data_IF_420676409146
#
_entry.id   IF_420676409146
#
_cell.length_a   1.000
_cell.length_b   1.000
_cell.length_c   1.000
_cell.angle_alpha   90.00
_cell.angle_beta   90.00
_cell.angle_gamma   90.00
#
_symmetry.space_group_name_H-M   'P 1'
#
loop_
_entity.id
_entity.type
_entity.pdbx_description
1 polymer ?
#
# COMPACT_ATOMS: atom_id res chain seq x y z
N UNK A 1 -64.45 -69.07 39.84
CA UNK A 1 -64.55 -68.21 38.32
C UNK A 1 -66.05 -67.34 38.39
N UNK A 2 -65.87 -65.78 38.24
CA UNK A 2 -64.92 -65.17 38.43
C UNK A 2 -65.43 -63.97 39.25
N UNK A 3 -64.81 -62.94 39.61
CA UNK A 3 -65.19 -61.50 40.52
C UNK A 3 -66.21 -60.27 39.62
N UNK A 4 -66.59 -59.88 40.82
CA UNK A 4 -67.59 -58.49 40.73
C UNK A 4 -66.51 -57.17 40.02
N UNK A 5 -67.00 -56.04 40.22
CA UNK A 5 -68.51 -55.49 39.59
C UNK A 5 -68.40 -54.38 38.74
N UNK A 6 -69.33 -53.59 38.38
CA UNK A 6 -69.77 -52.08 37.71
C UNK A 6 -69.19 -51.06 37.86
N UNK A 7 -69.18 -50.26 36.66
CA UNK A 7 -69.22 -48.49 36.96
C UNK A 7 -68.08 -47.48 37.31
N UNK A 8 -67.56 -46.99 36.67
CA UNK A 8 -66.99 -45.96 36.79
C UNK A 8 -66.61 -45.00 35.65
N UNK A 9 -67.39 -44.13 35.94
CA UNK A 9 -66.84 -42.62 35.06
C UNK A 9 -66.23 -42.68 33.66
N UNK A 10 -67.01 -42.27 32.52
CA UNK A 10 -66.15 -41.64 31.28
C UNK A 10 -66.52 -40.47 31.58
N UNK A 11 -65.66 -39.71 32.07
CA UNK A 11 -66.36 -37.67 32.15
C UNK A 11 -65.76 -37.47 30.21
N UNK A 12 -66.17 -36.86 30.00
CA UNK A 12 -65.97 -35.67 28.76
C UNK A 12 -64.64 -35.11 28.94
N UNK A 13 -63.82 -35.78 27.95
CA UNK A 13 -62.70 -35.02 27.48
C UNK A 13 -62.96 -33.62 26.65
N UNK A 14 -63.64 -32.60 27.01
CA UNK A 14 -63.50 -31.45 25.76
C UNK A 14 -62.44 -31.16 25.38
N UNK A 15 -61.84 -31.01 23.76
CA UNK A 15 -60.87 -30.84 23.35
C UNK A 15 -60.05 -29.95 23.97
N UNK A 16 -59.75 -29.58 24.38
CA UNK A 16 -58.25 -28.17 25.08
C UNK A 16 -58.16 -27.50 23.56
N UNK A 17 -58.55 -26.13 23.56
CA UNK A 17 -58.02 -25.16 22.50
C UNK A 17 -56.89 -25.40 22.57
N UNK A 18 -56.06 -25.61 21.45
CA UNK A 18 -54.43 -25.57 21.49
C UNK A 18 -54.52 -23.55 21.35
N UNK A 19 -53.93 -23.39 22.40
CA UNK A 19 -53.49 -22.19 22.49
C UNK A 19 -52.91 -21.68 21.56
N UNK A 20 -53.65 -20.74 20.83
CA UNK A 20 -52.47 -19.90 19.27
C UNK A 20 -51.42 -19.39 19.87
N UNK A 21 -50.71 -19.57 19.03
CA UNK A 21 -49.09 -19.62 19.08
C UNK A 21 -49.12 -17.89 18.63
N UNK A 22 -48.29 -17.29 19.97
CA UNK A 22 -47.95 -15.96 19.68
C UNK A 22 -47.87 -15.41 18.16
N UNK A 23 -48.89 -14.39 18.42
CA UNK A 23 -48.65 -13.59 16.75
C UNK A 23 -46.99 -13.05 16.84
N UNK A 24 -46.21 -13.48 16.11
CA UNK A 24 -45.05 -13.27 15.73
C UNK A 24 -45.29 -11.52 15.51
N UNK A 25 -44.77 -10.66 15.94
CA UNK A 25 -44.32 -9.07 16.18
C UNK A 25 -44.18 -8.48 14.50
N UNK A 26 -45.06 -7.67 14.52
CA UNK A 26 -45.58 -7.28 12.72
C UNK A 26 -43.70 -6.81 12.69
N UNK A 27 -42.88 -7.22 11.80
CA UNK A 27 -41.34 -6.74 11.61
C UNK A 27 -41.90 -5.31 10.79
N UNK A 28 -41.21 -4.26 10.53
CA UNK A 28 -40.91 -3.23 10.02
C UNK A 28 -39.55 -3.09 9.62
N UNK A 29 -39.05 -2.55 8.25
CA UNK A 29 -38.16 -2.50 7.71
C UNK A 29 -38.28 -0.48 7.15
N UNK A 30 -37.50 0.00 7.61
CA UNK A 30 -37.09 1.38 7.11
C UNK A 30 -36.01 1.55 6.01
N UNK A 31 -36.63 1.16 4.81
CA UNK A 31 -35.26 1.23 3.63
C UNK A 31 -34.92 3.01 3.12
N UNK A 32 -33.66 3.09 3.57
CA UNK A 32 -32.96 4.24 3.07
C UNK A 32 -32.55 4.28 1.76
N UNK A 33 -33.46 4.73 0.66
CA UNK A 33 -32.49 4.41 -0.79
C UNK A 33 -32.50 6.12 -1.17
N UNK A 34 -31.33 6.38 -2.50
CA UNK A 34 -30.89 7.48 -3.10
C UNK A 34 -29.85 7.37 -3.65
N UNK A 35 -29.78 8.77 -4.14
CA UNK A 35 -28.08 8.07 -5.23
C UNK A 35 -27.03 8.31 -4.03
N UNK A 36 -25.82 7.49 -4.32
CA UNK A 36 -24.83 7.47 -3.30
C UNK A 36 -24.60 9.05 -3.31
N UNK A 37 -23.80 9.28 -2.28
CA UNK A 37 -23.49 10.77 -1.43
C UNK A 37 -24.04 11.79 -1.36
N UNK A 38 -26.01 11.31 -1.65
CA UNK A 38 -26.58 12.15 -0.99
C UNK A 38 -27.00 11.87 0.34
N UNK A 39 -26.48 11.83 1.52
CA UNK A 39 -26.42 11.75 3.04
C UNK A 39 -27.49 10.96 3.16
N UNK A 40 -27.46 9.26 2.42
CA UNK A 40 -27.96 8.07 2.40
C UNK A 40 -27.47 7.24 4.10
N UNK A 41 -26.18 7.63 4.59
CA UNK A 41 -25.11 7.33 5.57
C UNK A 41 -25.54 7.84 6.68
N UNK A 42 -25.49 9.77 6.61
CA UNK A 42 -25.91 10.28 7.62
C UNK A 42 -27.64 10.01 8.16
N UNK A 43 -28.62 10.06 7.27
CA UNK A 43 -29.92 9.29 7.22
C UNK A 43 -30.00 8.03 8.06
N UNK A 44 -29.36 7.26 7.35
CA UNK A 44 -29.25 5.73 8.23
C UNK A 44 -28.94 5.83 9.54
N UNK A 45 -27.56 6.70 10.00
CA UNK A 45 -27.21 6.73 11.55
C UNK A 45 -28.45 7.60 12.36
N UNK A 46 -29.08 8.52 11.59
CA UNK A 46 -29.81 9.05 12.40
C UNK A 46 -31.39 8.47 12.59
N UNK A 47 -31.80 7.48 11.83
CA UNK A 47 -32.33 6.44 11.93
C UNK A 47 -32.36 5.18 13.51
N UNK A 48 -31.14 5.25 13.28
CA UNK A 48 -30.22 3.92 13.88
C UNK A 48 -30.60 5.06 15.64
N UNK A 49 -30.33 5.81 15.85
CA UNK A 49 -30.34 6.50 16.98
C UNK A 49 -32.06 6.65 17.49
N UNK A 50 -32.67 6.49 16.52
CA UNK A 50 -34.11 6.36 16.86
C UNK A 50 -34.24 5.32 17.38
N UNK A 51 -33.67 4.35 17.69
CA UNK A 51 -33.91 2.93 18.11
C UNK A 51 -34.19 1.97 16.52
N UNK A 52 -33.99 1.76 15.68
CA UNK A 52 -33.82 1.37 14.69
C UNK A 52 -32.85 0.28 14.44
N UNK A 53 -32.69 -0.80 14.48
CA UNK A 53 -31.99 -2.40 14.12
C UNK A 53 -30.88 -1.74 13.15
N UNK A 54 -29.69 -1.74 13.46
CA UNK A 54 -28.35 -1.66 12.14
C UNK A 54 -28.21 -3.40 11.64
N UNK A 55 -27.51 -3.78 10.68
CA UNK A 55 -27.31 -5.07 10.30
C UNK A 55 -25.93 -4.85 11.04
N UNK A 56 -25.75 -6.78 11.30
CA UNK A 56 -24.79 -7.54 12.38
C UNK A 56 -23.53 -6.96 11.93
N UNK A 57 -23.41 -7.14 10.43
CA UNK A 57 -21.87 -6.89 9.35
C UNK A 57 -22.15 -6.00 8.65
N UNK A 58 -21.78 -4.62 9.50
CA UNK A 58 -21.22 -3.58 8.27
C UNK A 58 -20.05 -3.24 7.74
N UNK A 59 -20.66 -2.56 6.38
CA UNK A 59 -18.81 -2.30 5.95
C UNK A 59 -17.90 -1.28 6.61
N UNK A 60 -18.63 -0.46 7.32
CA UNK A 60 -18.06 0.63 8.23
C UNK A 60 -17.40 1.59 8.23
N UNK A 61 -16.42 2.29 8.61
CA UNK A 61 -15.36 3.66 8.36
C UNK A 61 -14.54 3.19 7.41
N UNK A 62 -14.22 3.98 6.05
CA UNK A 62 -13.08 4.00 5.18
C UNK A 62 -13.07 5.75 4.77
N UNK A 63 -11.84 5.61 4.07
CA UNK A 63 -11.53 6.88 3.45
C UNK A 63 -12.11 8.07 3.31
N UNK A 64 -13.56 7.87 2.20
CA UNK A 64 -14.23 8.51 1.76
C UNK A 64 -15.39 8.62 2.50
N UNK A 65 -15.54 8.26 3.46
CA UNK A 65 -16.58 8.25 4.50
C UNK A 65 -16.25 8.14 6.15
N UNK A 66 -15.39 8.61 6.92
CA UNK A 66 -14.71 8.47 8.17
C UNK A 66 -16.02 8.09 9.03
N UNK A 67 -17.13 8.27 9.43
CA UNK A 67 -17.93 8.38 10.13
C UNK A 67 -18.68 6.38 10.20
N UNK A 68 -18.04 5.87 9.23
CA UNK A 68 -18.97 4.53 8.87
C UNK A 68 -20.04 4.67 7.69
N UNK A 69 -19.85 3.58 6.67
CA UNK A 69 -21.03 2.97 6.09
C UNK A 69 -22.09 2.07 6.96
N UNK A 70 -23.42 2.34 6.97
CA UNK A 70 -23.93 1.34 7.62
C UNK A 70 -24.66 0.10 6.62
N UNK A 71 -23.90 0.48 5.40
CA UNK A 71 -24.64 -1.02 4.52
C UNK A 71 -24.33 -2.24 5.04
N UNK A 72 -25.02 -3.37 5.05
CA UNK A 72 -25.03 -4.79 5.58
C UNK A 72 -23.44 -5.33 4.24
N UNK A 73 -22.47 -5.90 4.36
CA UNK A 73 -22.06 -5.66 3.64
C UNK A 73 -21.84 -6.84 2.67
N UNK A 74 -22.38 -8.60 3.43
CA UNK A 74 -22.67 -9.13 2.55
C UNK A 74 -24.04 -9.47 1.56
N UNK A 75 -24.82 -8.09 1.58
CA UNK A 75 -25.98 -7.75 1.05
C UNK A 75 -25.27 -7.19 -0.58
N UNK A 76 -24.51 -5.96 0.16
CA UNK A 76 -23.40 -5.32 -0.76
C UNK A 76 -22.78 -5.96 -1.93
N UNK A 77 -22.32 -7.02 -1.77
CA UNK A 77 -21.88 -7.89 -2.25
C UNK A 77 -22.94 -9.08 -2.91
N UNK A 78 -23.63 -9.15 -2.36
CA UNK A 78 -25.08 -9.72 -3.64
C UNK A 78 -25.14 -9.36 -4.44
N UNK A 79 -25.39 -7.86 -4.20
CA UNK A 79 -25.96 -6.81 -5.36
C UNK A 79 -25.04 -6.51 -6.42
N UNK A 80 -23.86 -6.56 -6.06
CA UNK A 80 -22.67 -6.47 -6.79
C UNK A 80 -22.49 -7.42 -7.81
N UNK A 81 -22.81 -9.00 -7.52
CA UNK A 81 -22.78 -10.09 -8.33
C UNK A 81 -23.98 -10.02 -8.91
N UNK A 82 -25.36 -9.63 -8.71
CA UNK A 82 -26.42 -9.65 -8.87
C UNK A 82 -26.62 -8.38 -10.36
N UNK A 83 -25.63 -7.73 -10.26
CA UNK A 83 -25.53 -6.67 -11.61
C UNK A 83 -24.24 -6.80 -12.56
N UNK A 84 -22.85 -7.65 -11.88
CA UNK A 84 -22.60 -8.48 -13.05
C UNK A 84 -22.94 -9.43 -14.11
N UNK A 85 -24.26 -10.48 -13.07
CA UNK A 85 -24.72 -11.51 -14.04
C UNK A 85 -25.65 -10.70 -15.19
N UNK A 86 -25.72 -9.46 -14.54
CA UNK A 86 -27.16 -8.42 -15.61
C UNK A 86 -26.29 -7.73 -16.75
N UNK A 87 -24.89 -8.21 -16.74
CA UNK A 87 -23.83 -7.09 -17.37
C UNK A 87 -23.56 -5.65 -17.39
N UNK A 88 -23.71 -5.28 -15.63
CA UNK A 88 -24.13 -4.44 -15.18
C UNK A 88 -22.98 -4.09 -13.98
N UNK A 89 -23.03 -2.67 -13.30
CA UNK A 89 -21.69 -2.41 -12.49
C UNK A 89 -22.50 -1.28 -11.65
N UNK A 90 -22.28 -0.95 -10.39
CA UNK A 90 -22.76 -0.01 -9.73
C UNK A 90 -23.01 1.49 -9.92
N UNK A 91 -22.22 1.95 -11.06
CA UNK A 91 -22.19 3.29 -11.75
C UNK A 91 -22.49 3.12 -12.92
N UNK A 92 -23.30 1.67 -13.34
CA UNK A 92 -24.09 2.19 -14.28
C UNK A 92 -25.20 2.95 -14.71
N UNK A 93 -25.48 3.94 -15.38
CA UNK A 93 -26.90 4.63 -15.41
C UNK A 93 -27.82 3.66 -16.49
N UNK A 94 -27.79 3.13 -17.49
CA UNK A 94 -28.69 1.97 -18.12
C UNK A 94 -29.66 1.50 -17.39
N UNK A 95 -30.86 1.41 -17.73
CA UNK A 95 -31.67 0.91 -17.16
C UNK A 95 -31.51 -0.80 -17.01
N UNK A 96 -31.60 -1.35 -16.03
CA UNK A 96 -31.80 -2.72 -15.13
C UNK A 96 -32.90 -3.46 -15.96
N UNK A 97 -33.26 -4.36 -17.25
CA UNK A 97 -34.22 -5.93 -16.88
C UNK A 97 -33.85 -6.89 -16.31
N UNK A 98 -34.64 -7.20 -15.19
CA UNK A 98 -34.44 -7.91 -14.10
C UNK A 98 -34.84 -9.19 -15.02
N UNK A 99 -35.69 -9.41 -15.71
CA UNK A 99 -36.45 -10.48 -16.70
C UNK A 99 -35.39 -11.12 -17.65
N UNK A 100 -33.87 -10.20 -17.46
CA UNK A 100 -32.61 -11.17 -18.14
C UNK A 100 -32.43 -12.36 -17.55
N UNK A 101 -32.68 -12.33 -16.41
CA UNK A 101 -32.34 -13.33 -15.36
C UNK A 101 -32.81 -14.72 -16.02
N UNK A 102 -32.65 -15.83 -16.23
CA UNK A 102 -33.26 -17.02 -15.85
C UNK A 102 -34.33 -17.12 -14.68
N UNK A 103 -35.10 -17.54 -14.73
CA UNK A 103 -36.68 -17.98 -13.50
C UNK A 103 -35.25 -18.89 -12.13
N UNK A 104 -34.15 -19.00 -12.30
CA UNK A 104 -33.46 -19.71 -11.48
C UNK A 104 -32.98 -19.24 -10.61
N UNK A 105 -32.08 -18.46 -11.62
CA UNK A 105 -31.27 -17.09 -11.07
C UNK A 105 -31.88 -16.35 -10.21
N UNK A 106 -32.98 -15.62 -10.83
CA UNK A 106 -33.69 -14.84 -9.85
C UNK A 106 -34.32 -15.78 -8.39
N UNK A 107 -34.88 -16.22 -8.36
CA UNK A 107 -35.27 -17.27 -7.37
C UNK A 107 -34.06 -17.59 -6.01
N UNK A 108 -33.15 -17.92 -6.98
CA UNK A 108 -31.71 -18.33 -6.28
C UNK A 108 -31.33 -16.56 -5.60
N UNK A 109 -31.25 -15.61 -6.35
CA UNK A 109 -31.28 -14.21 -5.74
C UNK A 109 -32.25 -13.42 -4.40
N UNK A 110 -33.42 -13.48 -4.83
CA UNK A 110 -34.78 -13.76 -3.85
C UNK A 110 -34.47 -14.26 -2.72
N UNK A 111 -34.01 -15.46 -2.71
CA UNK A 111 -33.89 -16.70 -1.49
C UNK A 111 -32.24 -16.04 -0.30
N UNK A 112 -31.45 -15.81 -1.25
CA UNK A 112 -30.27 -15.38 -0.68
C UNK A 112 -30.45 -13.99 -0.07
N UNK A 113 -31.44 -12.95 -0.82
CA UNK A 113 -31.71 -11.61 -0.18
C UNK A 113 -32.86 -12.08 1.45
N UNK A 114 -33.33 -13.36 1.43
CA UNK A 114 -34.71 -12.92 2.05
C UNK A 114 -33.53 -13.77 3.47
N UNK A 115 -32.88 -14.83 3.21
CA UNK A 115 -31.12 -15.72 4.21
C UNK A 115 -31.02 -14.06 4.73
N UNK A 116 -29.96 -13.37 4.18
CA UNK A 116 -28.98 -12.17 4.48
C UNK A 116 -30.07 -11.16 5.51
N UNK A 117 -31.21 -11.22 4.93
CA UNK A 117 -32.20 -9.92 5.79
C UNK A 117 -32.31 -10.71 7.19
N UNK A 118 -32.70 -11.92 7.02
CA UNK A 118 -32.97 -12.55 8.27
C UNK A 118 -31.28 -12.97 9.37
N UNK A 119 -30.18 -13.28 8.44
CA UNK A 119 -29.18 -13.44 9.39
C UNK A 119 -28.52 -12.19 9.93
N UNK A 120 -28.81 -11.06 9.10
CA UNK A 120 -28.60 -9.22 9.23
C UNK A 120 -28.95 -8.53 10.67
N UNK A 121 -30.15 -9.20 10.65
CA UNK A 121 -31.35 -7.87 11.35
C UNK A 121 -31.82 -8.78 12.62
N UNK A 122 -31.97 -10.90 12.18
CA UNK A 122 -32.87 -11.52 13.32
C UNK A 122 -34.15 -11.06 13.37
N UNK A 123 -34.53 -10.66 14.72
CA UNK A 123 -36.11 -10.81 15.25
C UNK A 123 -36.16 -9.29 15.21
N UNK A 124 -35.41 -8.46 14.83
CA UNK A 124 -35.98 -7.08 14.81
C UNK A 124 -36.91 -6.28 14.18
N UNK A 125 -37.44 -5.93 15.33
CA UNK A 125 -39.39 -5.75 15.34
C UNK A 125 -39.30 -4.46 14.04
N UNK A 126 -38.12 -3.38 14.27
CA UNK A 126 -38.01 -2.19 13.38
C UNK A 126 -36.22 -2.45 13.40
N UNK A 127 -36.39 -2.52 12.04
CA UNK A 127 -34.35 -2.20 11.19
C UNK A 127 -35.05 -1.44 10.52
N UNK A 128 -33.71 -0.57 10.08
CA UNK A 128 -33.36 0.07 9.04
C UNK A 128 -32.55 -0.21 8.02
N UNK A 129 -32.61 -0.41 6.90
CA UNK A 129 -31.72 -1.08 5.48
C UNK A 129 -31.59 0.27 4.51
N UNK A 130 -29.73 -0.04 4.13
CA UNK A 130 -29.45 1.09 3.29
C UNK A 130 -28.83 0.65 3.04
N UNK A 131 -28.69 0.39 1.01
CA UNK A 131 -28.03 -0.14 0.25
C UNK A 131 -28.06 0.48 -0.82
N UNK A 132 -27.26 1.70 -1.49
CA UNK A 132 -27.83 2.34 -2.77
C UNK A 132 -28.50 1.76 -4.03
N UNK A 133 -27.62 0.46 -3.91
CA UNK A 133 -27.76 -0.15 -5.59
C UNK A 133 -29.50 -0.56 -5.24
N UNK A 134 -30.25 -0.60 -3.64
CA UNK A 134 -31.19 -1.44 -3.83
C UNK A 134 -32.06 -0.24 -4.81
N UNK A 135 -31.43 1.15 -4.85
CA UNK A 135 -32.80 2.15 -5.71
C UNK A 135 -33.26 1.31 -6.67
N UNK A 136 -32.01 0.33 -7.84
CA UNK A 136 -32.03 -0.17 -8.89
C UNK A 136 -33.11 -1.55 -8.82
N UNK A 137 -33.29 -2.10 -7.73
CA UNK A 137 -33.69 -3.14 -7.30
C UNK A 137 -34.66 -3.57 -6.44
N UNK A 138 -35.48 -1.95 -6.21
CA UNK A 138 -36.59 -1.89 -5.33
C UNK A 138 -38.07 -3.02 -5.78
N UNK A 139 -38.30 -3.30 -6.70
CA UNK A 139 -39.04 -4.16 -6.96
C UNK A 139 -38.86 -6.01 -6.43
N UNK A 140 -37.21 -6.20 -6.62
CA UNK A 140 -37.14 -7.17 -5.93
C UNK A 140 -37.58 -7.32 -4.42
N UNK A 141 -36.37 -6.61 -4.30
CA UNK A 141 -36.43 -6.28 -2.29
C UNK A 141 -37.95 -6.43 -1.77
N UNK A 142 -38.90 -5.52 -2.38
CA UNK A 142 -40.61 -5.26 -2.00
C UNK A 142 -41.01 -6.80 -2.11
N UNK A 143 -40.54 -7.68 -3.35
CA UNK A 143 -41.18 -9.05 -3.04
C UNK A 143 -40.77 -9.69 -2.23
N UNK A 144 -39.45 -10.03 -2.19
CA UNK A 144 -38.83 -10.80 -1.06
C UNK A 144 -39.07 -10.10 0.35
N UNK A 145 -39.43 -9.01 0.92
CA UNK A 145 -39.64 -8.51 2.13
C UNK A 145 -41.36 -8.86 2.54
N UNK A 146 -42.25 -8.64 1.31
CA UNK A 146 -43.83 -9.30 1.43
C UNK A 146 -43.61 -10.88 1.77
N UNK A 147 -42.66 -11.59 1.20
CA UNK A 147 -42.45 -12.94 1.21
C UNK A 147 -42.28 -13.17 2.65
N UNK A 148 -41.52 -12.10 3.24
CA UNK A 148 -41.02 -12.46 4.95
C UNK A 148 -41.99 -12.03 5.92
N UNK A 149 -43.14 -11.28 4.84
CA UNK A 149 -44.12 -10.04 5.79
C UNK A 149 -43.29 -9.41 6.79
N UNK A 150 -42.56 -8.29 6.23
CA UNK A 150 -42.06 -7.23 6.73
C UNK A 150 -42.43 -6.17 5.60
N UNK A 151 -42.92 -5.28 6.78
CA UNK A 151 -43.50 -3.94 6.75
C UNK A 151 -42.63 -3.03 6.18
N UNK A 152 -42.58 -2.60 4.70
CA UNK A 152 -41.40 -1.96 4.14
C UNK A 152 -41.99 -0.32 4.04
N UNK A 153 -41.13 0.70 4.50
CA UNK A 153 -41.00 2.25 4.59
C UNK A 153 -40.35 2.81 3.86
N UNK A 154 -40.22 3.77 3.18
CA UNK A 154 -39.04 3.95 2.04
C UNK A 154 -38.92 5.33 2.95
N UNK A 155 -37.55 6.52 2.61
CA UNK A 155 -37.36 7.56 3.06
C UNK A 155 -36.46 7.40 1.71
N UNK A 156 -36.59 8.55 0.36
CA UNK A 156 -36.10 8.70 -0.58
C UNK A 156 -35.23 9.75 0.07
N UNK A 157 -33.90 10.05 0.60
CA UNK A 157 -32.84 10.98 0.53
C UNK A 157 -32.31 11.66 -0.82
N UNK A 158 -32.50 12.85 -1.15
CA UNK A 158 -31.66 13.49 -2.15
C UNK A 158 -31.03 14.55 -1.87
N UNK A 159 -30.50 14.97 -2.57
CA UNK A 159 -29.51 15.91 -2.44
C UNK A 159 -28.78 16.84 -3.99
N UNK A 160 -28.36 18.25 -4.03
CA UNK A 160 -28.60 18.97 -4.93
C UNK A 160 -27.40 18.24 -5.66
N UNK A 161 -27.18 17.80 -6.83
CA UNK A 161 -26.87 17.44 -8.15
C UNK A 161 -25.14 17.76 -7.99
N UNK A 162 -25.33 19.03 -8.15
CA UNK A 162 -23.83 20.06 -8.09
C UNK A 162 -23.15 19.05 -6.86
N UNK A 163 -23.44 19.06 -5.70
CA UNK A 163 -22.80 18.85 -4.35
C UNK A 163 -22.53 17.15 -4.80
N UNK A 164 -23.65 16.33 -5.57
CA UNK A 164 -23.60 15.00 -5.52
C UNK A 164 -22.26 14.62 -6.86
N UNK A 165 -22.20 15.15 -8.17
CA UNK A 165 -21.06 15.28 -8.62
C UNK A 165 -20.10 15.63 -8.12
N UNK A 166 -19.43 17.12 -7.72
CA UNK A 166 -18.26 17.38 -6.95
C UNK A 166 -17.61 16.13 -5.93
N UNK A 167 -18.58 15.69 -4.90
CA UNK A 167 -18.46 14.08 -4.48
C UNK A 167 -18.01 12.87 -5.05
N UNK A 168 -18.55 12.82 -6.22
CA UNK A 168 -18.28 11.86 -6.89
C UNK A 168 -16.96 12.18 -8.00
N UNK A 169 -16.68 13.49 -8.50
CA UNK A 169 -15.29 13.73 -8.88
C UNK A 169 -14.15 13.81 -7.81
N UNK A 170 -14.48 13.41 -6.69
CA UNK A 170 -13.63 13.47 -5.46
C UNK A 170 -13.53 12.40 -5.17
N UNK A 171 -14.35 11.45 -5.39
CA UNK A 171 -13.89 9.88 -4.76
C UNK A 171 -13.67 8.98 -6.22
N UNK A 172 -14.15 9.54 -7.16
CA UNK A 172 -14.05 8.00 -8.04
C UNK A 172 -13.22 9.14 -9.49
N UNK A 173 -13.22 10.31 -9.72
CA UNK A 173 -12.70 11.36 -10.40
C UNK A 173 -13.71 10.89 -11.87
N UNK A 174 -15.23 11.03 -11.50
CA UNK A 174 -15.81 11.26 -12.69
C UNK A 174 -16.15 12.14 -13.00
N UNK A 175 -16.34 12.67 -14.55
CA UNK A 175 -16.70 13.95 -15.28
C UNK A 175 -18.46 14.55 -14.68
N UNK A 176 -18.46 15.30 -14.75
CA UNK A 176 -19.59 16.47 -14.82
C UNK A 176 -20.66 15.77 -15.43
N UNK A 177 -20.51 15.07 -16.67
CA UNK A 177 -21.87 14.53 -17.45
C UNK A 177 -22.18 12.95 -17.19
N UNK A 178 -21.28 12.13 -16.48
CA UNK A 178 -20.94 10.75 -16.29
C UNK A 178 -22.05 10.64 -15.06
N UNK A 179 -21.33 11.52 -14.06
CA UNK A 179 -21.73 11.68 -12.90
C UNK A 179 -23.44 12.31 -12.25
N UNK A 180 -24.11 12.84 -13.79
CA UNK A 180 -25.20 13.53 -14.06
C UNK A 180 -26.16 12.68 -14.21
N UNK A 181 -25.81 11.70 -15.11
CA UNK A 181 -26.05 10.40 -15.54
C UNK A 181 -26.60 9.49 -14.53
N UNK A 182 -25.81 9.08 -13.77
CA UNK A 182 -25.91 8.34 -12.67
C UNK A 182 -26.66 8.99 -11.61
N UNK A 183 -26.62 10.01 -10.89
CA UNK A 183 -27.58 10.54 -10.03
C UNK A 183 -29.04 10.25 -10.48
N UNK A 184 -29.62 10.79 -11.99
CA UNK A 184 -30.64 10.63 -12.79
C UNK A 184 -31.44 9.10 -12.45
N UNK A 185 -30.10 8.19 -13.27
CA UNK A 185 -31.23 6.83 -13.24
C UNK A 185 -31.60 6.43 -11.71
N UNK A 186 -30.47 6.64 -10.28
CA UNK A 186 -30.64 6.46 -9.14
C UNK A 186 -31.94 7.29 -9.00
N UNK A 187 -31.97 8.23 -8.80
CA UNK A 187 -33.37 8.87 -8.33
C UNK A 187 -34.41 8.59 -9.14
N UNK A 188 -34.75 8.45 -10.21
CA UNK A 188 -35.64 7.99 -11.30
C UNK A 188 -36.59 6.77 -10.82
N UNK A 189 -35.26 5.70 -10.89
CA UNK A 189 -35.76 4.63 -10.01
C UNK A 189 -36.27 4.46 -8.80
N UNK A 190 -35.43 5.20 -7.58
CA UNK A 190 -36.29 5.18 -6.57
C UNK A 190 -37.50 5.77 -6.62
N UNK A 191 -37.62 6.39 -6.86
CA UNK A 191 -38.92 7.67 -7.05
C UNK A 191 -39.80 6.46 -7.90
N UNK A 192 -39.71 5.84 -9.34
CA UNK A 192 -40.82 5.31 -9.73
C UNK A 192 -41.01 4.13 -8.99
N UNK A 193 -40.45 3.40 -8.59
CA UNK A 193 -40.54 1.85 -7.75
C UNK A 193 -41.02 1.84 -6.60
N UNK A 194 -41.21 3.29 -6.07
CA UNK A 194 -41.66 2.73 -4.21
C UNK A 194 -42.99 3.23 -4.36
N UNK A 195 -43.79 4.06 -5.82
CA UNK A 195 -45.12 4.97 -5.64
C UNK A 195 -45.94 4.25 -5.30
N UNK A 196 -47.12 4.12 -4.56
CA UNK A 196 -47.74 3.23 -4.16
C UNK A 196 -47.37 2.76 -2.74
N UNK A 197 -46.28 2.72 -2.16
CA UNK A 197 -45.79 2.64 -0.82
C UNK A 197 -45.42 3.40 0.01
N UNK A 198 -46.15 3.37 1.11
CA UNK A 198 -45.27 4.42 1.89
C UNK A 198 -44.39 4.88 2.15
N UNK A 199 -43.73 6.27 1.72
CA UNK A 199 -42.86 6.71 1.52
C UNK A 199 -42.54 8.41 1.46
N UNK A 200 -41.94 8.57 2.15
CA UNK A 200 -41.38 9.84 2.47
C UNK A 200 -39.79 10.55 1.64
N UNK A 201 -39.61 11.81 1.02
CA UNK A 201 -38.57 12.32 1.07
C UNK A 201 -38.11 13.52 1.24
N UNK A 202 -37.06 13.22 1.80
CA UNK A 202 -36.17 14.51 1.97
C UNK A 202 -34.73 14.88 1.58
N UNK A 203 -34.42 16.28 1.82
CA UNK A 203 -33.12 16.80 1.80
C UNK A 203 -31.83 16.72 2.43
N UNK A 204 -31.03 16.21 1.54
CA UNK A 204 -29.84 16.21 2.57
C UNK A 204 -29.34 17.76 3.08
N UNK A 205 -29.52 18.70 2.43
CA UNK A 205 -29.69 20.08 3.12
C UNK A 205 -30.39 20.36 4.11
N UNK A 206 -31.84 19.58 3.84
CA UNK A 206 -32.80 19.75 5.02
C UNK A 206 -32.64 19.41 6.13
N UNK A 207 -31.68 18.09 6.40
CA UNK A 207 -31.25 17.17 7.57
C UNK A 207 -29.98 17.78 8.19
N UNK A 208 -29.63 19.20 8.17
CA UNK A 208 -28.57 19.79 8.88
C UNK A 208 -29.18 21.34 9.02
N UNK A 209 -29.76 21.46 8.66
CA UNK A 209 -30.48 22.88 8.60
C UNK A 209 -32.02 23.19 10.00
N UNK A 210 -32.73 21.28 9.78
CA UNK A 210 -34.01 21.06 10.13
C UNK A 210 -34.21 19.72 10.33
N UNK A 211 -33.62 19.00 10.82
CA UNK A 211 -33.57 17.94 11.32
C UNK A 211 -34.66 17.01 11.95
N UNK A 212 -35.10 18.40 12.64
CA UNK A 212 -36.33 17.54 13.92
C UNK A 212 -37.61 17.78 12.65
N UNK A 213 -37.27 18.67 11.97
CA UNK A 213 -38.64 18.44 10.87
C UNK A 213 -38.87 17.49 10.17
N UNK A 214 -37.40 16.91 9.78
CA UNK A 214 -37.39 15.44 8.97
C UNK A 214 -37.57 14.11 9.97
N UNK A 215 -37.00 14.66 10.99
CA UNK A 215 -37.56 13.15 12.11
C UNK A 215 -38.82 13.43 12.07
N UNK A 216 -39.73 14.30 12.39
CA UNK A 216 -41.57 14.80 12.81
C UNK A 216 -41.48 14.04 11.93
N UNK A 217 -41.48 14.54 10.19
CA UNK A 217 -41.76 14.39 9.13
C UNK A 217 -41.81 12.72 8.90
N UNK A 218 -40.95 11.77 8.86
CA UNK A 218 -40.62 10.68 8.82
C UNK A 218 -41.84 9.83 9.80
N UNK A 219 -41.78 10.38 11.02
CA UNK A 219 -42.68 9.40 12.26
C UNK A 219 -43.87 9.90 11.86
N UNK A 220 -44.79 10.45 11.57
CA UNK A 220 -46.01 10.65 11.02
C UNK A 220 -46.52 10.33 9.65
N UNK A 221 -45.57 10.53 8.81
CA UNK A 221 -45.82 10.32 7.35
C UNK A 221 -45.91 8.44 7.04
N UNK A 222 -44.29 8.01 7.59
CA UNK A 222 -44.48 6.44 7.88
C UNK A 222 -45.34 5.92 9.00
N UNK A 223 -45.83 6.90 10.02
CA UNK A 223 -46.54 5.98 10.83
C UNK A 223 -45.28 4.96 11.79
N UNK A 224 -44.03 5.76 12.00
CA UNK A 224 -43.25 5.01 13.01
C UNK A 224 -43.26 5.21 14.29
N UNK A 225 -43.84 3.68 15.11
CA UNK A 225 -43.77 3.76 16.49
C UNK A 225 -41.73 3.95 16.99
N UNK A 226 -41.37 4.70 17.11
CA UNK A 226 -39.92 4.26 17.80
C UNK A 226 -39.75 3.74 19.10
N UNK A 227 -38.42 3.16 18.87
CA UNK A 227 -38.32 2.38 20.38
C UNK A 227 -37.73 2.95 21.23
N UNK A 228 -37.45 4.53 21.25
CA UNK A 228 -36.70 4.96 22.02
C UNK A 228 -37.64 6.37 22.29
N UNK A 229 -38.03 6.81 23.88
CA UNK A 229 -38.13 8.00 23.70
C UNK A 229 -37.44 9.00 23.38
N UNK A 230 -38.57 9.78 23.34
CA UNK A 230 -37.93 11.35 21.96
C UNK A 230 -36.90 12.05 23.07
N UNK A 231 -37.07 11.93 24.40
CA UNK A 231 -35.52 12.76 25.05
C UNK A 231 -34.00 11.90 25.22
N UNK A 232 -34.27 10.38 24.98
CA UNK A 232 -33.28 10.07 24.58
C UNK A 232 -32.17 10.36 23.65
N UNK A 233 -33.00 10.34 22.42
CA UNK A 233 -32.32 10.45 21.24
C UNK A 233 -31.95 11.97 20.57
N UNK A 234 -33.22 12.89 20.88
CA UNK A 234 -32.91 13.99 21.16
C UNK A 234 -31.32 15.18 20.92
N UNK A 235 -30.78 14.79 22.31
CA UNK A 235 -29.50 14.89 22.37
C UNK A 235 -28.53 14.07 21.02
N UNK A 236 -28.43 12.93 21.40
CA UNK A 236 -27.72 12.03 20.00
C UNK A 236 -27.88 12.76 18.76
N UNK A 237 -29.04 13.10 18.31
CA UNK A 237 -29.30 13.35 16.65
C UNK A 237 -28.52 14.90 16.71
N UNK A 238 -28.70 15.95 18.10
CA UNK A 238 -28.14 17.05 17.93
C UNK A 238 -26.64 16.96 17.96
N UNK A 239 -26.10 16.36 18.62
CA UNK A 239 -24.76 15.87 18.14
C UNK A 239 -24.60 15.26 17.00
N UNK A 240 -24.91 14.59 16.43
CA UNK A 240 -24.71 13.73 15.12
C UNK A 240 -25.07 15.11 14.17
N UNK A 241 -25.96 15.53 14.09
CA UNK A 241 -25.87 17.22 12.90
C UNK A 241 -24.90 18.40 13.34
N UNK A 242 -24.28 18.69 14.71
CA UNK A 242 -23.81 19.58 15.33
C UNK A 242 -22.13 19.66 14.40
N UNK A 243 -21.94 18.69 13.86
CA UNK A 243 -20.40 18.66 13.06
C UNK A 243 -20.92 18.69 11.50
N UNK A 244 -20.84 19.65 11.37
CA UNK A 244 -21.47 20.58 9.67
C UNK A 244 -20.46 19.74 8.83
N UNK A 245 -20.15 17.66 8.69
CA UNK A 245 -19.72 17.37 7.58
C UNK A 245 -20.19 17.90 6.25
N UNK A 246 -20.87 19.09 5.75
CA UNK A 246 -21.34 18.80 4.62
C UNK A 246 -20.50 19.57 3.46
N UNK A 247 -19.87 18.45 3.34
CA UNK A 247 -18.92 18.73 2.07
C UNK A 247 -19.12 19.16 0.64
N UNK A 248 -19.14 20.00 -0.03
CA UNK A 248 -19.96 20.38 -1.32
C UNK A 248 -21.13 21.00 -0.80
N UNK A 249 -21.73 22.61 -0.63
CA UNK A 249 -22.79 22.97 -0.56
C UNK A 249 -23.21 23.47 -1.54
N UNK A 250 -24.18 23.18 -2.42
CA UNK A 250 -24.75 23.90 -3.78
C UNK A 250 -26.09 24.49 -3.53
N UNK A 251 -26.68 25.31 -3.79
CA UNK A 251 -27.99 26.59 -4.20
C UNK A 251 -28.39 25.86 -5.15
N UNK A 252 -30.35 25.69 -5.38
CA UNK A 252 -30.74 25.75 -6.42
C UNK A 252 -30.67 26.49 -7.34
N UNK A 253 -30.62 27.53 -7.16
CA UNK A 253 -30.05 28.69 -7.70
C UNK A 253 -28.82 28.64 -8.68
N UNK A 254 -27.49 28.43 -8.47
CA UNK A 254 -26.50 27.26 -9.09
C UNK A 254 -26.81 26.34 -10.00
N UNK A 255 -27.48 25.73 -9.32
CA UNK A 255 -27.80 24.40 -10.32
C UNK A 255 -28.35 25.10 -11.63
N UNK A 256 -29.40 25.82 -11.64
CA UNK A 256 -30.53 26.23 -12.48
C UNK A 256 -29.56 27.06 -13.28
N UNK A 257 -28.86 27.99 -12.70
CA UNK A 257 -27.38 28.71 -14.10
C UNK A 257 -26.36 28.12 -14.48
N UNK A 258 -26.08 26.81 -14.07
CA UNK A 258 -24.98 26.21 -14.47
C UNK A 258 -25.01 25.84 -15.62
N UNK A 259 -24.45 26.24 -17.35
CA UNK A 259 -24.24 25.51 -18.25
C UNK A 259 -24.17 24.61 -18.24
N UNK A 260 -23.66 23.59 -17.53
CA UNK A 260 -23.03 22.63 -17.89
C UNK A 260 -23.41 21.38 -17.55
N UNK A 261 -24.78 21.44 -17.13
CA UNK A 261 -25.92 20.88 -16.34
C UNK A 261 -26.77 20.38 -16.75
N UNK A 262 -27.35 19.63 -17.50
CA UNK A 262 -28.51 19.60 -18.55
C UNK A 262 -29.86 19.15 -18.11
N UNK A 263 -30.94 19.69 -18.69
CA UNK A 263 -32.19 20.23 -18.43
C UNK A 263 -32.89 19.59 -17.69
N UNK A 264 -32.68 18.09 -18.32
CA UNK A 264 -33.10 16.66 -17.61
C UNK A 264 -32.77 16.75 -15.95
N UNK A 265 -31.63 16.90 -15.80
CA UNK A 265 -31.27 17.11 -14.10
C UNK A 265 -31.93 18.13 -13.22
N UNK A 266 -32.24 19.38 -13.72
CA UNK A 266 -32.42 20.64 -13.26
C UNK A 266 -34.18 20.51 -12.78
N UNK A 267 -35.16 19.55 -13.91
CA UNK A 267 -36.54 19.07 -14.23
C UNK A 267 -36.58 18.22 -12.65
N UNK A 268 -35.52 17.02 -12.93
CA UNK A 268 -35.57 16.16 -11.76
C UNK A 268 -35.27 16.63 -10.40
N UNK A 269 -34.66 17.24 -10.51
CA UNK A 269 -34.54 18.10 -8.71
C UNK A 269 -35.68 18.88 -8.33
N UNK A 270 -35.79 19.42 -9.54
CA UNK A 270 -36.57 20.68 -8.89
C UNK A 270 -38.33 19.61 -9.27
N UNK A 271 -38.89 18.74 -9.28
CA UNK A 271 -39.82 17.75 -9.27
C UNK A 271 -39.38 17.03 -7.79
N UNK A 272 -38.25 16.59 -7.67
CA UNK A 272 -37.85 15.65 -6.14
C UNK A 272 -38.20 17.00 -4.96
N UNK A 273 -37.54 18.20 -5.28
CA UNK A 273 -38.15 19.01 -4.38
C UNK A 273 -39.95 19.53 -4.40
N UNK A 274 -40.81 18.91 -5.09
CA UNK A 274 -42.15 19.31 -4.37
C UNK A 274 -42.35 17.82 -3.97
N UNK A 275 -41.89 16.97 -4.63
CA UNK A 275 -42.09 15.81 -3.49
C UNK A 275 -41.95 15.53 -2.32
N UNK A 276 -40.64 16.93 -1.80
CA UNK A 276 -40.66 16.54 -0.20
C UNK A 276 -41.49 17.25 0.12
N UNK A 277 -42.37 17.76 -0.12
CA UNK A 277 -43.77 18.54 -0.07
C UNK A 277 -44.86 17.92 -0.14
N UNK A 278 -44.68 17.43 -1.27
CA UNK A 278 -46.41 16.79 -1.39
C UNK A 278 -46.07 15.57 -2.29
N UNK A 279 -45.59 14.40 -1.35
CA UNK A 279 -45.49 13.01 -1.86
C UNK A 279 -46.24 12.75 -3.03
N UNK A 280 -47.36 13.02 -3.36
CA UNK A 280 -48.86 12.39 -4.40
C UNK A 280 -48.83 13.56 -5.23
N UNK A 281 -47.99 14.58 -5.25
CA UNK A 281 -48.23 15.66 -6.77
C UNK A 281 -47.96 15.11 -7.70
N UNK A 282 -49.02 15.03 -8.90
CA UNK A 282 -49.07 14.42 -9.72
C UNK A 282 -48.17 14.85 -10.96
N UNK A 283 -48.02 15.90 -11.00
CA UNK A 283 -47.56 17.18 -11.80
C UNK A 283 -45.39 17.05 -11.82
N UNK A 284 -45.40 16.51 -10.64
CA UNK A 284 -43.96 16.22 -10.36
C UNK A 284 -43.45 14.49 -10.67
N UNK A 285 -45.04 13.77 -10.58
CA UNK A 285 -44.63 12.52 -11.15
C UNK A 285 -44.17 12.50 -12.47
N UNK A 286 -45.66 12.91 -13.17
CA UNK A 286 -45.50 13.05 -14.56
C UNK A 286 -44.54 13.25 -15.17
N UNK A 287 -43.81 14.97 -14.51
CA UNK A 287 -42.41 15.14 -14.91
C UNK A 287 -41.64 13.80 -15.02
N UNK A 288 -41.22 13.41 -13.79
CA UNK A 288 -40.32 12.46 -13.71
C UNK A 288 -40.49 11.59 -14.66
N UNK A 289 -41.86 10.98 -15.07
CA UNK A 289 -41.86 10.12 -15.77
C UNK A 289 -41.68 10.06 -17.32
N UNK A 290 -41.79 11.62 -17.60
CA UNK A 290 -41.68 12.36 -18.92
C UNK A 290 -39.78 12.16 -19.39
N UNK A 291 -39.28 12.90 -18.45
CA UNK A 291 -37.41 11.98 -18.41
C UNK A 291 -36.91 10.86 -18.41
N UNK A 292 -37.86 10.15 -17.75
CA UNK A 292 -37.56 8.66 -17.50
C UNK A 292 -37.55 7.81 -18.89
N UNK A 293 -38.71 8.24 -19.79
CA UNK A 293 -39.23 7.29 -20.44
C UNK A 293 -38.05 8.23 -21.97
N UNK A 294 -37.87 9.27 -21.62
CA UNK A 294 -36.75 10.07 -23.02
C UNK A 294 -35.50 9.71 -22.23
N UNK A 295 -35.13 9.53 -21.18
CA UNK A 295 -33.55 9.04 -20.71
C UNK A 295 -33.21 7.53 -20.98
N UNK A 296 -34.52 6.58 -20.90
CA UNK A 296 -34.19 5.08 -21.18
C UNK A 296 -34.42 4.78 -22.55
N UNK A 297 -35.06 5.59 -23.02
CA UNK A 297 -35.10 5.51 -25.24
C UNK A 297 -33.59 5.66 -25.67
N UNK A 298 -32.21 6.34 -24.43
CA UNK A 298 -30.78 6.28 -24.88
C UNK A 298 -30.45 5.02 -24.88
N UNK A 299 -30.54 4.07 -23.97
CA UNK A 299 -29.90 3.19 -23.65
C UNK A 299 -29.31 1.91 -24.91
N UNK A 300 -30.52 1.87 -25.96
CA UNK A 300 -30.33 0.53 -26.90
C UNK A 300 -28.86 0.84 -27.24
N UNK A 301 -29.25 2.56 -28.03
CA UNK A 301 -28.09 2.99 -28.95
C UNK A 301 -26.79 3.46 -27.97
N UNK A 302 -26.87 4.36 -27.01
CA UNK A 302 -25.85 5.18 -26.53
C UNK A 302 -25.09 4.58 -25.82
N UNK A 303 -26.06 3.93 -24.70
CA UNK A 303 -25.84 3.19 -23.22
C UNK A 303 -24.67 1.54 -23.78
N UNK A 304 -25.48 1.34 -24.88
CA UNK A 304 -25.17 0.01 -25.09
C UNK A 304 -23.26 0.28 -25.69
N UNK A 305 -23.08 0.76 -26.82
CA UNK A 305 -22.17 1.46 -27.11
C UNK A 305 -21.05 1.66 -26.61
N UNK A 306 -21.57 2.74 -24.96
CA UNK A 306 -20.61 3.53 -24.58
C UNK A 306 -20.47 2.50 -23.32
N UNK A 307 -21.08 1.48 -22.36
CA UNK A 307 -20.46 0.62 -21.60
C UNK A 307 -19.85 -0.28 -22.16
N UNK A 308 -19.83 -0.78 -23.74
CA UNK A 308 -19.08 -1.80 -24.45
C UNK A 308 -17.20 -0.94 -24.57
N UNK A 309 -17.46 -0.21 -25.06
CA UNK A 309 -16.04 0.72 -24.94
C UNK A 309 -15.26 1.03 -23.89
N UNK A 310 -16.20 1.72 -22.81
CA UNK A 310 -15.77 1.23 -21.98
C UNK A 310 -14.88 0.51 -21.22
N UNK A 311 -15.57 -0.46 -21.08
CA UNK A 311 -15.73 -1.71 -20.61
C UNK A 311 -14.37 -2.54 -21.42
N UNK A 312 -14.74 -2.22 -22.73
CA UNK A 312 -12.88 -2.72 -22.92
C UNK A 312 -12.02 -1.70 -23.29
N UNK A 313 -12.06 -0.55 -23.00
CA UNK A 313 -10.98 0.61 -23.04
C UNK A 313 -10.22 -0.09 -21.38
N UNK A 314 -10.83 -0.30 -20.19
CA UNK A 314 -10.54 -0.68 -18.92
C UNK A 314 -9.67 -1.77 -18.76
N UNK A 315 -10.83 -3.08 -19.88
CA UNK A 315 -9.64 -4.14 -19.95
C UNK A 315 -8.24 -3.73 -20.45
N UNK A 316 -8.51 -3.47 -21.34
CA UNK A 316 -7.18 -2.68 -22.17
C UNK A 316 -6.26 -2.30 -21.25
N UNK A 317 -6.50 -1.57 -20.41
CA UNK A 317 -5.93 -0.66 -19.88
C UNK A 317 -4.99 -1.30 -18.63
N UNK A 318 -5.88 -2.63 -17.63
CA UNK A 318 -5.47 -3.14 -17.05
C UNK A 318 -4.89 -4.37 -17.80
N UNK A 319 -4.84 -4.94 -18.07
CA UNK A 319 -4.07 -5.47 -19.24
C UNK A 319 -2.33 -4.85 -19.42
N UNK A 320 -2.81 -3.52 -20.44
CA UNK A 320 -1.13 -3.22 -20.39
C UNK A 320 -0.32 -2.56 -19.13
N UNK A 321 -1.47 -2.20 -18.13
CA UNK A 321 -0.75 -2.17 -16.27
C UNK A 321 0.04 -3.77 -15.82
N UNK A 322 -0.99 -5.14 -15.74
CA UNK A 322 -0.58 -6.12 -15.71
C UNK A 322 1.07 -6.11 -16.41
N UNK A 323 0.82 -5.57 -17.75
CA UNK A 323 2.32 -6.24 -18.55
C UNK A 323 3.57 -5.43 -18.19
N UNK A 324 3.51 -3.93 -17.44
CA UNK A 324 4.16 -2.99 -16.98
C UNK A 324 4.63 -3.80 -15.66
N UNK A 325 4.04 -4.34 -14.88
CA UNK A 325 4.09 -4.32 -13.49
C UNK A 325 5.07 -5.72 -13.81
N UNK A 326 4.90 -6.92 -14.51
CA UNK A 326 5.55 -8.22 -15.07
C UNK A 326 6.99 -7.66 -15.33
N UNK A 327 6.81 -6.67 -16.53
CA UNK A 327 8.39 -6.58 -17.09
C UNK A 327 9.30 -5.34 -15.70
N UNK A 328 8.16 -4.52 -14.99
CA UNK A 328 9.12 -4.07 -13.81
C UNK A 328 9.94 -4.84 -13.02
N UNK A 329 8.95 -6.13 -12.55
CA UNK A 329 9.48 -7.12 -11.86
C UNK A 329 10.52 -7.93 -11.83
N UNK A 330 10.28 -8.39 -13.31
CA UNK A 330 11.81 -8.46 -14.13
C UNK A 330 12.87 -8.25 -14.69
N UNK A 331 12.53 -6.60 -14.67
CA UNK A 331 13.78 -5.43 -14.13
C UNK A 331 14.48 -5.41 -13.24
N UNK A 332 13.68 -5.33 -11.93
CA UNK A 332 13.83 -5.83 -10.43
C UNK A 332 15.15 -6.67 -10.39
N UNK A 333 14.51 -8.16 -10.75
CA UNK A 333 15.13 -9.12 -10.84
C UNK A 333 16.29 -9.40 -11.39
N UNK A 334 16.42 -8.74 -12.32
CA UNK A 334 17.79 -8.39 -13.15
C UNK A 334 18.76 -7.58 -12.32
N UNK A 335 18.16 -6.63 -11.68
CA UNK A 335 18.87 -5.86 -11.21
C UNK A 335 19.99 -6.15 -9.87
N UNK A 336 18.89 -6.79 -9.21
CA UNK A 336 19.72 -7.28 -8.16
C UNK A 336 20.49 -8.94 -8.72
N UNK A 337 20.25 -9.51 -8.85
CA UNK A 337 21.43 -10.17 -9.62
C UNK A 337 22.61 -9.42 -9.91
N UNK A 338 22.48 -8.45 -11.10
CA UNK A 338 23.64 -7.55 -11.27
C UNK A 338 24.14 -7.07 -10.32
N UNK A 339 23.63 -6.40 -9.08
CA UNK A 339 24.00 -5.62 -8.11
C UNK A 339 24.73 -6.98 -7.00
N UNK A 340 24.25 -8.14 -6.84
CA UNK A 340 24.86 -9.28 -6.26
C UNK A 340 26.01 -9.39 -6.96
N UNK A 341 25.98 -9.99 -8.35
CA UNK A 341 27.59 -10.25 -9.28
C UNK A 341 28.27 -8.85 -8.82
N UNK A 342 28.12 -7.68 -9.18
CA UNK A 342 28.69 -6.50 -8.56
C UNK A 342 29.64 -6.40 -7.14
N UNK A 343 28.66 -7.16 -6.51
CA UNK A 343 29.28 -7.07 -4.80
C UNK A 343 30.19 -8.50 -4.41
N UNK A 344 30.39 -9.51 -5.54
CA UNK A 344 31.22 -10.55 -5.61
C UNK A 344 32.23 -10.02 -5.99
N UNK A 345 32.46 -9.58 -6.86
CA UNK A 345 33.59 -9.06 -8.14
C UNK A 345 33.95 -8.07 -6.87
N UNK A 346 33.48 -7.07 -6.22
CA UNK A 346 34.55 -6.00 -5.38
C UNK A 346 34.80 -6.82 -4.36
N UNK A 347 33.69 -7.74 -3.83
CA UNK A 347 34.94 -8.47 -2.98
C UNK A 347 36.04 -9.20 -2.98
N UNK A 348 36.01 -9.84 -4.28
CA UNK A 348 37.60 -10.32 -4.92
C UNK A 348 38.66 -9.50 -4.75
N UNK A 349 37.83 -8.29 -5.94
CA UNK A 349 38.81 -7.39 -6.12
C UNK A 349 39.87 -6.63 -4.52
N UNK A 350 38.83 -6.91 -3.62
CA UNK A 350 39.24 -6.71 -2.66
C UNK A 350 40.68 -7.55 -1.91
N UNK A 351 40.02 -8.61 -1.79
CA UNK A 351 41.07 -9.66 -1.86
C UNK A 351 42.21 -10.11 -2.43
N UNK A 352 42.32 -9.65 -3.55
CA UNK A 352 42.95 -9.68 -4.27
C UNK A 352 44.11 -8.51 -4.06
N UNK A 353 43.71 -7.24 -3.62
CA UNK A 353 44.38 -6.01 -3.38
C UNK A 353 45.69 -6.24 -2.21
N UNK A 354 44.52 -7.04 -1.33
CA UNK A 354 45.35 -7.11 0.19
C UNK A 354 46.43 -8.23 -0.20
N UNK A 355 46.27 -9.05 -1.07
CA UNK A 355 47.47 -10.01 -1.31
C UNK A 355 48.70 -9.56 -2.19
N UNK A 356 47.97 -8.47 -2.76
CA UNK A 356 48.90 -7.98 -3.37
C UNK A 356 49.92 -6.77 -2.71
N UNK A 357 48.95 -6.24 -1.74
CA UNK A 357 49.59 -5.41 -0.21
C UNK A 357 50.59 -6.06 0.47
N UNK A 358 50.32 -7.40 0.60
CA UNK A 358 51.06 -7.97 1.51
C UNK A 358 51.97 -9.12 0.66
N UNK A 359 52.11 -9.17 -0.39
CA UNK A 359 53.31 -9.53 -0.90
C UNK A 359 54.51 -8.23 -1.60
N UNK A 360 53.95 -7.27 -1.49
CA UNK A 360 54.26 -5.67 -1.96
C UNK A 360 55.27 -5.53 -0.20
N UNK A 361 54.68 -5.57 0.76
CA UNK A 361 55.50 -5.52 2.19
C UNK A 361 56.41 -6.48 2.61
N UNK A 362 56.30 -7.79 1.91
CA UNK A 362 57.09 -9.12 1.88
C UNK A 362 57.91 -9.18 1.44
N UNK A 363 58.14 -8.06 -0.20
CA UNK A 363 59.17 -8.03 -1.01
C UNK A 363 60.13 -6.90 -0.35
N UNK A 364 59.13 -5.90 0.22
CA UNK A 364 59.77 -4.54 0.69
C UNK A 364 60.94 -5.17 1.97
N UNK A 365 60.21 -5.76 2.85
CA UNK A 365 61.21 -6.71 3.96
C UNK A 365 62.12 -7.37 3.39
N UNK A 366 61.89 -8.41 2.87
CA UNK A 366 63.06 -9.04 1.91
C UNK A 366 64.20 -8.12 0.97
N UNK A 367 63.76 -6.90 0.79
CA UNK A 367 64.98 -6.02 0.04
C UNK A 367 65.69 -5.17 1.08
N UNK A 368 64.88 -4.83 2.28
CA UNK A 368 65.62 -4.08 3.37
C UNK A 368 66.32 -5.08 3.78
N UNK A 369 66.46 -6.48 4.31
CA UNK A 369 67.26 -7.67 4.73
C UNK A 369 68.00 -7.68 3.95
N UNK A 370 68.38 -8.14 3.00
CA UNK A 370 69.26 -8.22 1.95
C UNK A 370 70.14 -6.81 1.41
N UNK A 371 69.37 -5.53 1.94
CA UNK A 371 70.41 -4.34 1.75
C UNK A 371 71.43 -4.66 3.38
N UNK A 372 70.15 -4.57 4.62
CA UNK A 372 70.98 -4.82 5.88
C UNK A 372 72.59 -5.71 5.96
N UNK A 373 71.82 -7.37 5.48
CA UNK A 373 73.21 -7.95 5.16
C UNK A 373 74.12 -7.30 4.00
N UNK A 374 74.00 -6.65 2.95
CA UNK A 374 75.19 -6.33 2.23
C UNK A 374 75.74 -4.96 2.90
N UNK A 375 75.69 -4.55 3.59
CA UNK A 375 76.20 -3.36 4.29
C UNK A 375 76.76 -4.41 5.61
N UNK A 376 76.21 -5.13 5.89
CA UNK A 376 77.12 -5.80 7.29
C UNK A 376 78.11 -5.96 6.83
N UNK A 377 78.15 -7.19 5.49
CA UNK A 377 79.21 -7.83 5.04
C UNK A 377 80.19 -6.69 4.23
N UNK A 378 79.63 -5.38 3.66
CA UNK A 378 80.74 -4.56 3.32
C UNK A 378 81.19 -3.74 4.79
N UNK A 379 81.02 -3.82 5.60
CA UNK A 379 81.25 -3.00 6.83
C UNK A 379 82.53 -4.53 7.13
N UNK A 380 82.13 -5.72 7.47
CA UNK A 380 83.13 -6.41 7.79
C UNK A 380 84.58 -6.92 6.99
N UNK A 381 83.89 -6.34 5.78
CA UNK A 381 85.82 -6.73 4.54
C UNK A 381 86.01 -5.28 4.81
N UNK A 382 85.30 -3.85 4.82
CA UNK A 382 85.92 -3.06 5.35
C UNK A 382 87.11 -3.29 6.43
N UNK A 383 86.09 -3.35 7.25
CA UNK A 383 87.12 -4.20 8.74
C UNK A 383 88.32 -4.84 8.24
N UNK A 384 88.05 -6.59 7.56
CA UNK A 384 88.99 -6.62 7.77
C UNK A 384 90.46 -6.62 6.74
N UNK A 385 90.16 -5.30 5.95
CA UNK A 385 91.17 -4.53 4.69
C UNK A 385 91.49 -3.62 5.65
N UNK A 386 91.26 -2.79 6.72
CA UNK A 386 91.98 -1.96 7.65
C UNK A 386 92.79 -2.61 8.51
N UNK A 387 92.17 -3.44 9.54
CA UNK A 387 93.09 -4.70 9.72
C UNK A 387 94.73 -5.10 9.02
N UNK A 388 94.16 -5.62 7.87
CA UNK A 388 95.16 -5.80 6.84
C UNK A 388 96.58 -5.11 6.47
N UNK A 389 95.54 -3.90 6.72
CA UNK A 389 96.53 -2.37 5.97
C UNK A 389 97.44 -2.16 7.18
N UNK A 390 96.84 -2.01 8.29
CA UNK A 390 97.61 -2.12 9.92
C UNK A 390 98.61 -3.04 10.07
N UNK A 391 98.63 -3.91 9.57
CA UNK A 391 99.14 -5.12 9.86
C UNK A 391 100.31 -5.47 8.72
N UNK A 392 100.02 -4.62 7.39
CA UNK A 392 101.32 -4.21 6.42
C UNK A 392 102.12 -3.14 7.03
N UNK A 393 101.45 -2.00 7.68
CA UNK A 393 102.11 -0.93 7.79
C UNK A 393 103.03 -1.43 8.95
N UNK A 394 102.84 -1.82 9.94
CA UNK A 394 103.43 -2.46 10.97
C UNK A 394 104.65 -2.97 10.49
N UNK A 395 104.51 -4.03 9.51
CA UNK A 395 105.92 -4.65 8.82
C UNK A 395 106.55 -3.73 8.00
N UNK A 396 105.79 -2.80 7.27
CA UNK A 396 106.56 -2.32 6.61
C UNK A 396 107.64 -1.10 7.53
N UNK A 397 106.70 -0.64 8.65
CA UNK A 397 107.80 -0.24 9.80
C UNK A 397 108.77 -0.54 10.41
N UNK A 398 108.62 -1.55 10.78
CA UNK A 398 109.49 -3.06 11.42
C UNK A 398 110.64 -2.92 10.23
N UNK A 399 110.32 -3.28 9.10
CA UNK A 399 111.24 -3.08 7.86
C UNK A 399 112.18 -2.44 7.65
N UNK A 400 111.77 -0.91 8.06
CA UNK A 400 112.10 0.14 7.36
C UNK A 400 113.14 0.16 8.82
N UNK A 401 112.79 -0.19 10.37
CA UNK A 401 113.44 0.08 11.10
C UNK A 401 114.75 -0.95 10.76
N UNK A 402 114.52 -1.87 10.51
CA UNK A 402 115.62 -2.63 10.46
C UNK A 402 116.95 -2.53 8.92
N UNK A 403 115.97 -1.85 8.20
CA UNK A 403 116.83 -0.99 7.11
C UNK A 403 117.85 -0.04 7.88
N UNK A 404 117.19 1.46 8.32
CA UNK A 404 117.88 1.90 9.43
C UNK A 404 118.90 1.32 10.22
N UNK A 405 118.63 0.40 10.56
CA UNK A 405 119.61 -0.64 11.50
C UNK A 405 120.82 -1.22 10.77
N UNK A 406 120.53 -1.80 9.52
CA UNK A 406 121.38 -2.28 8.51
C UNK A 406 122.41 -1.79 7.44
N UNK A 407 121.49 0.04 7.96
CA UNK A 407 122.17 1.11 7.28
C UNK A 407 123.23 1.90 8.02
N UNK A 408 122.87 1.84 9.62
CA UNK A 408 123.65 1.83 10.30
C UNK A 408 125.12 0.72 10.64
N UNK A 409 124.99 -0.08 10.79
CA UNK A 409 126.25 -1.52 10.74
C UNK A 409 126.77 -1.32 9.91
N UNK A 410 126.34 -0.84 8.58
CA UNK A 410 126.95 -0.48 7.32
C UNK A 410 127.78 0.48 7.07
N UNK A 411 127.35 1.68 7.76
CA UNK A 411 128.12 3.07 8.47
C UNK A 411 129.18 3.03 9.09
N UNK A 412 128.82 1.55 9.69
CA UNK A 412 129.93 1.48 11.00
C UNK A 412 131.20 0.61 10.74
N UNK A 413 130.72 -0.53 9.60
CA UNK A 413 131.82 -1.60 8.62
C UNK A 413 132.67 -0.80 8.17
N UNK A 414 131.75 0.55 7.44
CA UNK A 414 132.57 1.53 6.34
C UNK A 414 133.33 1.81 7.53
N UNK A 415 133.13 2.55 8.48
CA UNK A 415 134.14 2.91 9.38
C UNK A 415 135.08 2.56 9.87
N UNK A 416 135.12 1.24 10.02
CA UNK A 416 135.94 0.31 10.23
C UNK A 416 136.91 -0.49 8.78
N UNK A 417 136.01 -0.26 7.66
CA UNK A 417 136.68 -0.91 6.63
C UNK A 417 138.19 1.04 6.31
N UNK A 418 137.30 1.53 6.62
CA UNK A 418 138.13 2.80 6.28
C UNK A 418 139.14 3.00 7.69
N UNK A 419 139.36 2.48 8.46
CA UNK A 419 140.46 2.93 9.66
C UNK A 419 141.07 1.75 9.82
N UNK A 420 140.96 0.29 9.09
CA UNK A 420 141.66 -0.46 9.00
C UNK A 420 142.80 -0.35 7.63
N UNK A 421 141.74 0.31 6.69
CA UNK A 421 142.52 0.79 5.34
C UNK A 421 143.64 1.81 5.94
N UNK A 422 143.44 2.26 6.73
CA UNK A 422 144.48 3.67 7.37
C UNK A 422 145.43 3.24 8.22
N UNK A 423 145.21 2.00 9.01
CA UNK A 423 146.10 1.19 10.13
C UNK A 423 147.11 1.09 9.00
N UNK A 424 148.05 1.57 9.73
CA UNK A 424 149.65 1.51 9.77
C UNK A 424 150.45 -0.49 9.35
N UNK A 425 149.61 -1.85 9.43
CA UNK A 425 149.64 -2.62 9.30
C UNK A 425 148.88 -3.20 7.56
N UNK A 426 148.00 -2.43 7.61
CA UNK A 426 147.27 -2.88 6.43
C UNK A 426 147.95 -1.98 4.91
N UNK A 427 148.23 -1.01 5.46
CA UNK A 427 149.66 -0.11 4.21
C UNK A 427 150.84 -0.75 4.05
N UNK A 428 151.39 -1.48 5.20
CA UNK A 428 152.27 -2.48 4.60
C UNK A 428 152.31 -4.00 3.76
N UNK A 429 151.07 -4.37 4.35
CA UNK A 429 150.76 -5.52 3.65
C UNK A 429 149.69 -5.39 2.23
N UNK A 430 149.29 -4.38 1.61
CA UNK A 430 148.60 -3.93 0.69
C UNK A 430 149.46 -4.81 -0.33
N UNK A 431 150.63 -4.27 -1.14
CA UNK A 431 151.37 -4.91 -1.85
C UNK A 431 151.52 -6.08 -1.84
N UNK A 432 151.74 -7.02 -1.12
CA UNK A 432 151.74 -8.42 -1.07
C UNK A 432 150.30 -8.82 -0.67
N UNK A 433 149.33 -8.35 -0.85
CA UNK A 433 147.82 -8.96 -0.74
C UNK A 433 147.10 -8.90 -1.98
N UNK A 434 147.24 -7.71 -2.83
CA UNK A 434 147.46 -7.59 -4.67
C UNK A 434 147.94 -8.53 -4.92
N UNK A 435 149.36 -9.10 -5.10
CA UNK A 435 149.94 -10.15 -5.80
C UNK A 435 148.94 -11.65 -5.52
N UNK A 436 148.56 -11.62 -4.28
CA UNK A 436 147.58 -12.83 -3.69
C UNK A 436 146.53 -13.07 -4.07
N UNK A 437 145.80 -11.49 -4.88
CA UNK A 437 144.61 -11.76 -5.41
C UNK A 437 144.23 -12.04 -6.85
N UNK A 438 145.59 -12.09 -7.59
CA UNK A 438 146.19 -12.38 -8.72
C UNK A 438 145.92 -13.49 -9.01
N UNK A 439 146.20 -14.70 -8.07
CA UNK A 439 146.28 -15.97 -8.10
C UNK A 439 144.93 -16.54 -7.43
N UNK A 440 144.20 -15.76 -7.47
CA UNK A 440 142.73 -16.78 -6.89
C UNK A 440 141.39 -16.63 -7.80
N UNK A 441 141.34 -16.17 -9.28
CA UNK A 441 140.63 -16.47 -9.90
C UNK A 441 140.70 -17.03 -10.61
N UNK A 442 140.26 -18.53 -9.73
CA UNK A 442 139.62 -20.02 -10.60
C UNK A 442 139.26 -20.73 -9.31
N UNK A 443 138.01 -21.61 -9.56
CA UNK A 443 137.19 -22.21 -8.71
C UNK A 443 136.14 -21.32 -7.89
N UNK A 444 134.65 -21.48 -8.51
CA UNK A 444 133.87 -21.07 -7.69
C UNK A 444 132.82 -20.99 -7.95
#
# INVERSE_FOLDING_TARGET
MSNYPSSGNLHDATPQAAEAAPKAAKRTCIMVIGMHRSGTSALTRAISLLGAELPKTMLGANPTNEEGHWEPQRLMELNDRMLAELGSRWDDWRSLDPNVLIPGRLQFYQAEIARLIDEEYGSASLFVLKEPRISRFVPLYMGVMKQMRIDVRYVLIGRNPLAVIASLAKRDEFTVGFSSLLWLRHALEAEHATRGQPRIFLSYEGMFDQWREGIDGITSTLKIDWPLPKAEWSAALSNHFADKHQHHAASRGQLEADPRIDDWIKQVYGAVKVLEEDQADAAAMSRLDAVRGAFDSLNPVFGAAFFAEISAREKAAAERLAQQRCAADEQVAELERNRAEAAARGAQLTEQLNDLQRLAEEQKADAAAREADLRANAKAREADLMAKADSEALRANDAESQLESVAEQLKAAQKETIQIKNSHSWRVMYPVRYLKSLLRSDAG
#
